data_IF_506274845835
#
_entry.id   IF_506274845835
#
_cell.length_a   1.000
_cell.length_b   1.000
_cell.length_c   1.000
_cell.angle_alpha   90.00
_cell.angle_beta   90.00
_cell.angle_gamma   90.00
#
_symmetry.space_group_name_H-M   'P 1'
#
loop_
_entity.id
_entity.type
_entity.pdbx_description
1 polymer ?
#
# COMPACT_ATOMS: atom_id res chain seq x y z
N UNK A 1 -9.40 -15.72 -32.34
CA UNK A 1 -8.72 -15.88 -31.22
C UNK A 1 -9.37 -15.79 -30.22
N UNK A 2 -9.61 -16.91 -29.10
CA UNK A 2 -9.72 -16.78 -27.81
C UNK A 2 -9.14 -16.58 -26.97
N UNK A 3 -9.38 -15.15 -26.57
CA UNK A 3 -8.62 -14.20 -25.48
C UNK A 3 -9.32 -15.02 -23.87
N UNK A 4 -8.25 -16.13 -23.48
CA UNK A 4 -9.10 -16.43 -21.70
C UNK A 4 -8.12 -15.70 -21.07
N UNK A 5 -9.24 -14.16 -20.71
CA UNK A 5 -8.67 -13.75 -19.67
C UNK A 5 -8.30 -14.11 -18.36
N UNK A 6 -7.08 -14.39 -17.62
CA UNK A 6 -7.02 -14.81 -16.56
C UNK A 6 -7.47 -13.57 -16.07
N UNK A 7 -8.30 -13.83 -15.56
CA UNK A 7 -8.61 -12.98 -13.82
C UNK A 7 -7.76 -12.72 -12.86
N UNK A 8 -7.27 -11.75 -13.06
CA UNK A 8 -5.99 -11.66 -11.77
C UNK A 8 -6.52 -11.74 -10.72
N UNK A 9 -6.30 -13.05 -9.92
CA UNK A 9 -6.80 -12.75 -8.06
C UNK A 9 -6.08 -11.47 -7.46
N UNK A 10 -7.01 -11.31 -7.11
CA UNK A 10 -7.31 -9.49 -6.23
C UNK A 10 -5.76 -9.49 -5.74
N UNK A 11 -4.67 -10.79 -5.16
CA UNK A 11 -3.50 -10.60 -4.97
C UNK A 11 -2.70 -9.97 -5.38
N UNK A 12 -2.67 -11.14 -6.53
CA UNK A 12 -1.62 -10.47 -7.72
C UNK A 12 -1.82 -9.22 -8.42
N UNK A 13 -3.40 -8.66 -8.32
CA UNK A 13 -3.52 -7.38 -8.97
C UNK A 13 -2.72 -6.58 -8.39
N UNK A 14 -3.10 -6.60 -7.02
CA UNK A 14 -2.88 -5.75 -5.60
C UNK A 14 -1.23 -5.35 -5.73
N UNK A 15 -0.58 -6.76 -5.41
CA UNK A 15 1.26 -6.61 -5.03
C UNK A 15 1.16 -6.14 -6.88
N UNK A 16 1.46 -6.84 -7.81
CA UNK A 16 1.80 -6.28 -9.53
C UNK A 16 1.61 -4.67 -9.15
N UNK A 17 0.27 -4.00 -8.93
CA UNK A 17 0.21 -2.53 -9.25
C UNK A 17 1.43 -1.53 -8.16
N UNK A 18 1.26 -2.22 -6.52
CA UNK A 18 1.82 -1.47 -6.07
C UNK A 18 2.96 -1.65 -5.56
N UNK A 19 3.98 -2.80 -6.17
CA UNK A 19 5.27 -2.79 -6.35
C UNK A 19 5.96 -2.01 -7.35
N UNK A 20 4.81 -1.70 -8.71
CA UNK A 20 5.14 -1.02 -9.49
C UNK A 20 5.43 0.55 -9.38
N UNK A 21 4.49 0.91 -8.35
CA UNK A 21 4.30 2.22 -7.74
C UNK A 21 5.57 2.61 -6.91
N UNK A 22 5.42 1.43 -6.33
CA UNK A 22 6.75 1.53 -4.71
C UNK A 22 8.04 1.75 -5.78
N UNK A 23 8.43 0.71 -7.15
CA UNK A 23 9.84 1.30 -7.44
C UNK A 23 9.79 2.49 -8.69
N UNK A 24 8.87 3.28 -8.26
CA UNK A 24 8.76 4.28 -9.22
C UNK A 24 8.99 5.75 -7.62
N UNK A 25 8.80 5.03 -6.53
CA UNK A 25 8.45 6.41 -5.43
C UNK A 25 9.47 6.44 -4.56
N UNK A 26 10.74 6.31 -5.04
CA UNK A 26 12.27 6.39 -4.00
C UNK A 26 12.09 7.69 -3.41
N UNK A 27 12.25 7.61 -2.09
CA UNK A 27 12.07 9.21 -2.35
C UNK A 27 11.10 10.58 -1.98
N UNK A 28 9.81 9.95 -2.64
CA UNK A 28 8.81 10.66 -3.38
C UNK A 28 7.87 10.41 -2.20
N UNK A 29 7.47 11.15 -0.86
CA UNK A 29 6.39 11.07 0.47
C UNK A 29 5.28 11.47 -0.22
N UNK A 30 5.16 12.32 -1.06
CA UNK A 30 4.16 12.54 -1.81
C UNK A 30 3.27 11.53 -2.32
N UNK A 31 3.73 10.70 -2.90
CA UNK A 31 4.05 9.61 -3.58
C UNK A 31 3.38 8.06 -2.56
N UNK A 32 4.38 8.18 -2.01
CA UNK A 32 3.97 7.15 -0.38
C UNK A 32 2.71 7.86 0.43
N UNK A 33 2.70 8.82 0.57
CA UNK A 33 1.68 8.87 1.89
C UNK A 33 -0.08 8.67 0.87
N UNK A 34 0.36 8.82 -0.93
CA UNK A 34 -1.12 8.66 -2.16
C UNK A 34 -1.21 6.89 -1.77
N UNK A 35 0.08 6.26 -1.86
CA UNK A 35 -0.30 4.58 -2.29
C UNK A 35 -1.19 4.50 -0.48
N UNK A 36 -0.43 5.12 0.67
CA UNK A 36 -1.34 4.66 1.76
C UNK A 36 -2.54 5.50 2.31
N UNK A 37 -3.06 6.01 1.57
CA UNK A 37 -4.16 6.50 1.33
C UNK A 37 -5.10 5.80 0.35
N UNK A 38 -4.81 5.03 -0.74
CA UNK A 38 -5.31 4.15 -1.90
C UNK A 38 -5.53 2.81 -0.67
N UNK A 39 -4.23 2.26 -0.11
CA UNK A 39 -4.90 1.31 0.56
C UNK A 39 -5.59 1.10 2.13
N UNK A 40 -5.70 2.38 2.43
CA UNK A 40 -7.17 2.87 3.19
C UNK A 40 -8.72 2.43 2.41
N UNK A 41 -8.69 3.59 1.36
CA UNK A 41 -10.01 3.66 0.45
C UNK A 41 -10.40 2.03 0.37
N UNK A 42 -9.22 1.13 -0.16
CA UNK A 42 -9.59 -0.50 -1.09
C UNK A 42 -10.01 -1.16 0.58
N UNK A 43 -8.77 -1.38 1.59
CA UNK A 43 -9.64 -1.73 2.91
C UNK A 43 -11.00 -1.60 3.24
N UNK A 44 -11.57 -0.09 3.15
CA UNK A 44 -12.72 -0.23 3.93
C UNK A 44 -14.04 -0.65 2.80
N UNK A 45 -13.35 -0.48 1.76
CA UNK A 45 -14.50 -1.84 0.93
C UNK A 45 -14.60 -3.19 0.72
N UNK A 46 -13.29 -3.70 1.55
CA UNK A 46 -12.75 -5.04 1.36
C UNK A 46 -13.26 -5.91 2.76
N UNK A 47 -13.85 -6.58 2.50
CA UNK A 47 -14.55 -7.31 4.01
C UNK A 47 -13.86 -8.56 3.96
N UNK A 48 -13.50 -9.37 2.94
CA UNK A 48 -12.86 -10.36 2.81
C UNK A 48 -11.44 -10.70 3.99
N UNK A 49 -11.33 -11.46 4.64
CA UNK A 49 -10.28 -11.49 5.19
C UNK A 49 -9.09 -11.93 4.75
N UNK A 50 -8.64 -12.96 3.98
CA UNK A 50 -7.47 -13.33 3.41
C UNK A 50 -6.90 -11.55 2.20
N UNK A 51 -8.46 -11.16 1.54
CA UNK A 51 -8.03 -10.11 1.05
C UNK A 51 -7.11 -8.51 1.74
N UNK A 52 -7.60 -8.55 2.58
CA UNK A 52 -7.56 -7.55 4.11
C UNK A 52 -6.21 -7.75 4.33
N UNK A 53 -5.53 -9.14 4.70
CA UNK A 53 -4.54 -9.64 5.05
C UNK A 53 -3.33 -9.30 3.46
N UNK A 54 -4.05 -9.41 2.83
CA UNK A 54 -2.80 -8.79 1.32
C UNK A 54 -2.75 -7.57 1.31
N UNK A 55 -3.47 -6.47 1.83
CA UNK A 55 -3.35 -5.29 2.22
C UNK A 55 -2.60 -4.96 2.70
N UNK A 56 -2.26 -5.27 4.21
CA UNK A 56 -1.46 -5.23 5.60
C UNK A 56 -0.39 -5.46 5.05
N UNK A 57 0.05 -6.76 3.81
CA UNK A 57 1.47 -7.10 3.47
C UNK A 57 1.86 -5.79 2.53
N UNK A 58 1.14 -5.01 1.92
CA UNK A 58 1.48 -3.70 1.02
C UNK A 58 1.67 -3.01 1.80
N UNK A 59 1.25 -2.76 3.15
CA UNK A 59 1.24 -1.71 4.14
C UNK A 59 2.95 -1.82 4.66
N UNK A 60 3.10 -3.05 5.04
CA UNK A 60 4.72 -3.05 5.54
C UNK A 60 5.37 -3.08 4.60
N UNK A 61 5.52 -3.51 3.28
CA UNK A 61 6.51 -3.23 2.29
C UNK A 61 6.55 -1.81 2.29
N UNK A 62 5.35 -1.07 2.18
CA UNK A 62 5.65 0.47 1.85
C UNK A 62 6.29 1.49 3.06
N UNK A 63 6.12 0.80 4.15
CA UNK A 63 6.99 1.13 5.66
C UNK A 63 8.11 0.93 5.21
N UNK A 64 8.63 -0.58 5.08
CA UNK A 64 10.13 -0.96 4.61
C UNK A 64 10.81 -0.10 3.88
N UNK A 65 9.93 0.60 2.36
CA UNK A 65 10.57 1.44 1.55
C UNK A 65 11.14 3.11 1.85
N UNK A 66 9.96 3.62 2.78
CA UNK A 66 9.97 4.55 3.16
C UNK A 66 11.18 4.92 4.67
N UNK A 67 11.39 3.66 5.17
CA UNK A 67 11.95 3.90 6.25
C UNK A 67 13.39 3.98 5.35
N UNK A 68 13.87 3.75 4.42
CA UNK A 68 14.74 3.44 3.95
C UNK A 68 15.37 4.49 2.92
N UNK A 69 13.81 5.51 2.60
CA UNK A 69 14.20 6.26 1.53
C UNK A 69 13.53 7.81 1.92
N UNK A 70 13.37 8.46 3.21
CA UNK A 70 12.94 9.45 3.44
C UNK A 70 13.97 9.43 4.38
N UNK A 71 14.72 10.85 3.56
CA UNK A 71 15.78 11.62 4.70
C UNK A 71 15.51 12.54 5.44
N UNK A 72 14.48 13.51 5.31
CA UNK A 72 14.17 14.75 5.99
C UNK A 72 13.06 13.86 7.41
N UNK A 73 13.55 14.32 8.66
CA UNK A 73 12.94 13.98 9.76
C UNK A 73 11.48 14.45 9.96
N UNK A 74 10.92 15.33 9.23
CA UNK A 74 9.74 16.23 9.29
C UNK A 74 8.92 15.18 8.08
N UNK A 75 9.28 15.01 6.54
CA UNK A 75 7.97 14.18 6.14
C UNK A 75 8.43 12.22 6.91
N UNK A 76 9.76 12.14 7.59
CA UNK A 76 9.41 10.76 8.29
C UNK A 76 8.15 11.17 9.26
N UNK A 77 8.27 12.08 10.15
CA UNK A 77 7.02 12.02 10.93
C UNK A 77 5.81 11.74 10.39
N UNK A 78 5.20 12.87 9.04
CA UNK A 78 4.36 12.80 8.39
C UNK A 78 3.78 11.22 8.19
N UNK A 79 4.98 10.99 7.88
CA UNK A 79 4.65 9.87 7.47
C UNK A 79 3.92 8.39 8.49
N UNK A 80 5.03 8.51 9.50
CA UNK A 80 4.84 7.52 10.73
C UNK A 80 3.25 7.67 11.26
N UNK A 81 2.40 8.98 11.10
CA UNK A 81 0.91 9.50 11.65
C UNK A 81 -0.04 8.88 10.17
N UNK A 82 0.41 9.39 8.94
CA UNK A 82 -0.28 8.53 8.11
C UNK A 82 -0.38 6.89 8.32
N UNK A 83 0.69 6.17 8.48
CA UNK A 83 0.69 4.84 8.28
C UNK A 83 0.03 4.08 9.91
N UNK A 84 0.19 5.16 11.17
CA UNK A 84 -0.43 4.86 12.40
C UNK A 84 -2.09 4.81 11.69
N UNK A 85 -2.55 5.64 11.47
CA UNK A 85 -3.76 5.84 11.03
C UNK A 85 -4.43 5.48 9.92
N UNK A 86 -3.73 4.44 9.07
CA UNK A 86 -4.00 3.76 8.07
C UNK A 86 -4.11 2.28 9.05
N UNK A 87 -3.05 2.30 10.06
CA UNK A 87 -3.34 0.66 10.43
C UNK A 87 -4.14 0.46 11.20
N UNK A 88 -4.85 1.40 11.99
CA UNK A 88 -6.00 1.57 12.79
C UNK A 88 -6.98 0.93 12.04
N UNK A 89 -7.47 1.31 10.63
CA UNK A 89 -8.11 0.52 9.94
C UNK A 89 -8.14 -0.57 9.78
N UNK A 90 -7.12 -1.29 9.95
CA UNK A 90 -7.12 -3.17 10.09
C UNK A 90 -7.79 -3.71 11.30
N UNK A 91 -7.72 -3.21 12.52
CA UNK A 91 -7.47 -3.89 13.35
C UNK A 91 -9.42 -3.82 14.20
N UNK A 92 -9.69 -3.08 13.13
CA UNK A 92 -11.11 -3.80 13.17
C UNK A 92 -11.53 -4.97 12.60
#
# INVERSE_FOLDING_TARGET
MRIIGITPWFSSLVANSFDQIRSSANGNVGIILRMLSALRTISGLTTDPSRRKVLQEQIQWIAEMADRSIESPHDRKRFENRLAYVREAFTK
#
